data_IF_750520074528
#
_entry.id   IF_750520074528
#
_cell.length_a   1.000
_cell.length_b   1.000
_cell.length_c   1.000
_cell.angle_alpha   90.00
_cell.angle_beta   90.00
_cell.angle_gamma   90.00
#
_symmetry.space_group_name_H-M   'P 1'
#
loop_
_entity.id
_entity.type
_entity.pdbx_description
1 polymer ?
#
# COMPACT_ATOMS: atom_id res chain seq x y z
N UNK A 1 -5.53 14.01 50.16
CA UNK A 1 -5.07 13.66 49.39
C UNK A 1 -5.97 12.93 48.30
N UNK A 2 -6.47 13.59 47.41
CA UNK A 2 -7.21 12.66 46.56
C UNK A 2 -6.60 12.69 44.87
N UNK A 3 -6.59 11.50 44.73
CA UNK A 3 -6.27 10.54 43.63
C UNK A 3 -6.54 11.29 42.28
N UNK A 4 -5.70 12.17 41.50
CA UNK A 4 -6.90 12.64 40.46
C UNK A 4 -6.28 10.85 39.61
N UNK A 5 -8.13 11.17 38.18
CA UNK A 5 -7.84 10.17 37.71
C UNK A 5 -6.95 10.10 36.12
N UNK A 6 -6.69 8.99 35.86
CA UNK A 6 -6.13 8.60 34.52
C UNK A 6 -7.03 9.37 33.28
N UNK A 7 -6.48 10.15 32.50
CA UNK A 7 -7.83 10.65 31.09
C UNK A 7 -7.72 9.16 30.05
N UNK A 8 -8.50 8.50 30.22
CA UNK A 8 -8.91 7.48 29.09
C UNK A 8 -8.92 8.38 27.74
N UNK A 9 -7.77 8.57 27.14
CA UNK A 9 -7.52 8.97 25.93
C UNK A 9 -7.93 7.45 24.68
N UNK A 10 -9.31 6.64 24.51
CA UNK A 10 -9.81 6.37 23.57
C UNK A 10 -9.75 6.79 22.16
N UNK A 11 -8.60 6.64 21.85
CA UNK A 11 -8.29 6.92 20.07
C UNK A 11 -8.50 5.36 19.80
N UNK A 12 -9.78 5.32 19.67
CA UNK A 12 -10.46 4.32 18.91
C UNK A 12 -10.65 5.00 17.18
N UNK A 13 -9.25 4.38 16.93
CA UNK A 13 -8.85 4.42 15.26
C UNK A 13 -9.57 3.02 14.54
N UNK A 14 -11.05 3.20 14.34
CA UNK A 14 -10.85 2.03 13.60
C UNK A 14 -10.59 2.41 12.04
N UNK A 15 -9.51 1.78 11.53
CA UNK A 15 -9.30 1.95 10.18
C UNK A 15 -8.20 0.18 9.85
N UNK A 16 -9.15 0.01 9.64
CA UNK A 16 -9.38 -1.65 8.65
C UNK A 16 -8.37 -2.64 8.95
N UNK A 17 -9.31 -3.68 9.09
CA UNK A 17 -9.10 -4.97 9.29
C UNK A 17 -8.92 -5.49 7.77
N UNK A 18 -7.74 -5.19 7.12
CA UNK A 18 -6.66 -5.85 6.04
C UNK A 18 -5.98 -6.77 6.51
N UNK A 19 -6.45 -8.15 5.99
CA UNK A 19 -5.94 -9.59 6.15
C UNK A 19 -4.24 -9.48 6.70
N UNK A 20 -3.58 -9.36 7.32
CA UNK A 20 -2.44 -8.99 8.27
C UNK A 20 -1.39 -9.92 7.56
N UNK A 21 -1.44 -10.54 5.95
CA UNK A 21 -0.30 -11.65 5.48
C UNK A 21 0.59 -11.01 4.82
N UNK A 22 0.62 -9.57 4.46
CA UNK A 22 1.53 -9.06 3.66
C UNK A 22 2.38 -7.98 4.53
N UNK A 23 2.60 -7.88 5.99
CA UNK A 23 3.36 -6.88 6.83
C UNK A 23 4.32 -8.06 7.36
N UNK A 24 4.54 -9.10 7.40
CA UNK A 24 5.84 -9.87 8.08
C UNK A 24 6.65 -10.48 6.71
N UNK A 25 6.61 -10.48 5.52
CA UNK A 25 6.95 -11.18 4.03
C UNK A 25 7.21 -10.38 3.24
N UNK A 26 6.79 -9.17 3.19
CA UNK A 26 7.34 -7.93 2.41
C UNK A 26 6.82 -8.27 0.99
N UNK A 27 5.65 -9.65 0.98
CA UNK A 27 4.98 -9.66 -0.42
C UNK A 27 3.95 -10.77 0.04
N UNK A 28 2.45 -10.83 -0.88
CA UNK A 28 1.47 -11.40 -0.31
C UNK A 28 1.69 -13.02 -0.80
N UNK A 29 1.57 -13.97 -0.16
CA UNK A 29 1.25 -15.35 -0.52
C UNK A 29 0.56 -15.46 -1.42
N UNK A 30 -0.94 -14.59 -1.30
CA UNK A 30 -2.23 -14.98 -2.22
C UNK A 30 -1.50 -14.75 -3.94
N UNK A 31 -0.21 -13.96 -4.12
CA UNK A 31 0.08 -14.07 -5.63
C UNK A 31 0.34 -15.47 -5.97
N UNK A 32 0.83 -16.11 -5.55
CA UNK A 32 1.32 -17.87 -5.52
C UNK A 32 0.82 -18.50 -7.04
N UNK A 33 1.01 -19.37 -7.28
CA UNK A 33 0.35 -20.21 -8.05
C UNK A 33 0.93 -21.54 -8.08
N UNK A 34 0.93 -21.97 -6.82
CA UNK A 34 1.12 -23.52 -6.50
C UNK A 34 0.75 -24.65 -7.25
N UNK A 35 0.31 -24.37 -8.12
CA UNK A 35 0.42 -25.51 -9.18
C UNK A 35 1.15 -25.32 -10.67
N UNK A 36 1.77 -24.45 -10.36
CA UNK A 36 2.95 -24.33 -11.52
C UNK A 36 4.40 -24.98 -10.52
N UNK A 37 4.91 -25.93 -11.29
CA UNK A 37 6.39 -26.57 -11.57
C UNK A 37 7.07 -25.53 -11.42
N UNK A 38 7.70 -24.50 -10.39
CA UNK A 38 8.91 -24.00 -9.94
C UNK A 38 10.14 -24.01 -10.81
N UNK A 39 10.63 -25.25 -11.21
CA UNK A 39 11.83 -25.77 -12.09
C UNK A 39 11.52 -25.71 -13.34
N UNK A 40 10.11 -25.41 -13.80
CA UNK A 40 9.90 -25.21 -15.01
C UNK A 40 9.25 -23.82 -15.24
N UNK A 41 8.81 -23.08 -14.67
CA UNK A 41 8.35 -21.79 -14.69
C UNK A 41 8.25 -21.21 -13.46
N UNK A 42 9.28 -20.49 -12.76
CA UNK A 42 9.15 -20.22 -11.35
C UNK A 42 8.36 -18.76 -11.48
N UNK A 43 8.03 -18.09 -12.39
CA UNK A 43 7.34 -16.79 -12.45
C UNK A 43 6.25 -16.97 -12.48
N UNK A 44 5.93 -18.07 -13.06
CA UNK A 44 3.80 -18.34 -12.68
C UNK A 44 4.05 -19.12 -11.76
N UNK A 45 4.82 -19.29 -10.64
CA UNK A 45 4.90 -20.31 -9.47
C UNK A 45 4.56 -19.11 -8.80
N UNK A 46 5.50 -17.84 -8.76
CA UNK A 46 5.78 -16.80 -7.71
C UNK A 46 4.89 -15.46 -7.81
N UNK A 47 4.40 -15.43 -9.12
CA UNK A 47 3.68 -14.45 -9.32
C UNK A 47 2.18 -14.64 -10.38
N UNK A 48 1.72 -16.12 -10.16
CA UNK A 48 0.68 -16.56 -10.98
C UNK A 48 -0.93 -16.24 -10.78
N UNK A 49 -0.92 -15.95 -9.22
CA UNK A 49 -2.13 -15.98 -9.07
C UNK A 49 -2.34 -13.88 -9.07
N UNK A 50 -1.12 -13.33 -9.34
CA UNK A 50 -1.20 -11.82 -9.50
C UNK A 50 -2.13 -11.80 -10.83
N UNK A 51 -0.66 -12.07 -12.06
CA UNK A 51 -0.72 -12.26 -13.14
C UNK A 51 -2.24 -12.64 -13.50
N UNK A 52 -3.14 -13.55 -13.13
CA UNK A 52 -4.35 -14.17 -13.58
C UNK A 52 -5.50 -12.41 -13.70
N UNK A 53 -4.71 -11.69 -12.32
CA UNK A 53 -5.54 -10.08 -12.23
C UNK A 53 -4.74 -9.46 -12.55
N UNK A 54 -3.97 -9.22 -12.68
CA UNK A 54 -3.31 -7.79 -13.50
C UNK A 54 -4.11 -7.42 -14.50
N UNK A 55 -4.33 -6.00 -14.55
CA UNK A 55 -5.03 -5.15 -15.64
C UNK A 55 -4.55 -4.09 -15.57
N UNK A 56 -3.39 -3.81 -17.14
CA UNK A 56 -2.74 -2.58 -17.20
C UNK A 56 -3.60 -1.61 -17.50
N UNK A 57 -3.82 -0.33 -16.69
CA UNK A 57 -4.70 0.85 -16.82
C UNK A 57 -4.24 1.60 -18.38
N UNK A 58 -5.20 2.33 -18.76
CA UNK A 58 -5.23 2.09 -19.84
C UNK A 58 -4.28 3.92 -20.68
N UNK A 59 -3.67 3.92 -18.76
CA UNK A 59 -2.59 5.47 -18.85
C UNK A 59 -1.43 4.97 -18.41
N UNK A 60 -1.16 3.76 -18.28
CA UNK A 60 -0.26 2.93 -18.20
C UNK A 60 0.77 1.83 -19.57
N UNK A 61 1.48 1.71 -19.39
CA UNK A 61 2.21 0.77 -20.62
C UNK A 61 2.44 -0.42 -19.67
N UNK A 62 2.66 -0.60 -18.39
CA UNK A 62 2.75 -1.67 -17.67
C UNK A 62 2.20 -1.64 -16.07
N UNK A 63 1.87 -3.00 -15.69
CA UNK A 63 1.45 -2.92 -14.41
C UNK A 63 2.12 -3.52 -13.48
N UNK A 64 2.68 -2.72 -12.43
CA UNK A 64 3.60 -4.05 -11.34
C UNK A 64 3.71 -2.83 -10.13
N UNK A 65 4.34 -4.04 -9.05
CA UNK A 65 4.72 -3.17 -7.73
C UNK A 65 5.53 -1.92 -7.87
N UNK A 66 6.65 -1.93 -8.80
CA UNK A 66 7.60 -0.35 -9.00
C UNK A 66 6.76 0.41 -9.66
N UNK A 67 5.67 0.03 -10.31
CA UNK A 67 4.89 1.34 -10.94
C UNK A 67 3.53 1.59 -9.97
N UNK A 68 3.35 0.82 -8.97
CA UNK A 68 2.67 1.01 -8.07
C UNK A 68 2.82 2.24 -6.97
N UNK A 69 4.65 1.71 -6.49
CA UNK A 69 5.66 2.72 -5.68
C UNK A 69 5.44 3.69 -6.15
N UNK A 70 5.94 4.24 -7.65
CA UNK A 70 5.50 5.22 -8.45
C UNK A 70 4.40 6.53 -8.29
N UNK A 71 3.74 5.67 -8.28
CA UNK A 71 2.20 6.35 -7.92
C UNK A 71 1.92 7.05 -6.81
N UNK A 72 2.21 6.27 -6.00
CA UNK A 72 1.79 6.60 -4.40
C UNK A 72 3.11 7.41 -4.27
N UNK A 73 4.05 7.57 -4.87
CA UNK A 73 5.22 8.60 -4.92
C UNK A 73 4.93 9.70 -5.12
N UNK A 74 4.29 9.49 -6.18
CA UNK A 74 3.82 11.13 -6.71
C UNK A 74 2.44 11.79 -6.09
N UNK A 75 1.92 10.98 -5.40
CA UNK A 75 0.71 10.99 -5.08
C UNK A 75 0.99 12.08 -3.72
N UNK A 76 2.01 11.17 -2.89
CA UNK A 76 2.57 11.83 -1.71
C UNK A 76 3.23 13.30 -2.05
N UNK A 77 3.95 13.44 -3.65
CA UNK A 77 5.08 14.65 -3.69
C UNK A 77 4.11 16.06 -3.90
N UNK A 78 2.94 15.30 -4.88
CA UNK A 78 1.59 16.54 -5.05
C UNK A 78 0.98 17.00 -3.98
N UNK A 79 0.71 16.18 -3.04
CA UNK A 79 0.15 16.59 -1.63
C UNK A 79 0.75 17.57 -1.19
N UNK A 80 2.06 17.05 -0.79
CA UNK A 80 3.48 18.04 -0.38
C UNK A 80 3.28 19.33 -0.63
N UNK A 81 3.03 19.67 -1.86
CA UNK A 81 3.19 20.80 -3.07
C UNK A 81 2.29 21.58 -2.75
N UNK A 82 1.13 20.58 -2.66
CA UNK A 82 -0.15 21.49 -2.69
C UNK A 82 -0.35 22.13 -1.16
N UNK A 83 0.14 21.60 -0.14
CA UNK A 83 -0.23 21.91 1.45
C UNK A 83 1.64 23.14 1.49
N UNK A 84 2.38 22.92 0.73
CA UNK A 84 2.69 24.50 0.49
C UNK A 84 2.58 25.51 0.21
N UNK A 85 1.92 24.83 -1.18
CA UNK A 85 1.43 26.63 -1.65
C UNK A 85 0.22 27.30 -1.04
N UNK A 86 -0.73 26.49 -0.28
CA UNK A 86 -1.81 27.03 0.70
C UNK A 86 -1.44 27.37 1.79
N UNK A 87 -0.06 27.12 2.50
CA UNK A 87 0.62 27.60 3.56
C UNK A 87 1.33 29.01 2.59
N UNK A 88 1.66 29.44 1.87
CA UNK A 88 2.48 30.25 1.43
C UNK A 88 1.26 31.66 1.15
N UNK A 89 0.00 30.69 0.33
CA UNK A 89 -1.11 31.65 0.35
C UNK A 89 -1.76 32.62 1.48
N UNK A 90 -1.52 31.80 2.46
CA UNK A 90 -2.55 32.27 3.96
C UNK A 90 -0.81 33.13 4.58
N UNK A 91 0.14 33.27 4.02
CA UNK A 91 1.12 34.45 4.74
C UNK A 91 0.85 36.04 3.94
N UNK A 92 0.39 36.87 5.01
CA UNK A 92 0.42 38.43 4.13
C UNK A 92 1.71 39.06 3.93
#
# INVERSE_FOLDING_TARGET
MPKHPHHDDKHSRHATDLSHHTERLGFSIDNLDPTADPRQDFYRFAAGGWLDQAVIPDEDAQVGGFIGLFHLLNEQILSLLQDAADQSADEP
#
